data_IF_258789540797
#
_entry.id   IF_258789540797
#
_cell.length_a   1.000
_cell.length_b   1.000
_cell.length_c   1.000
_cell.angle_alpha   90.00
_cell.angle_beta   90.00
_cell.angle_gamma   90.00
#
_symmetry.space_group_name_H-M   'P 1'
#
loop_
_entity.id
_entity.type
_entity.pdbx_description
1 polymer ?
#
# COMPACT_ATOMS: atom_id res chain seq x y z
N UNK A 1 27.28 -6.89 19.71
CA UNK A 1 26.27 -6.42 18.92
C UNK A 1 25.49 -5.10 19.88
N UNK A 2 25.02 -4.33 19.92
CA UNK A 2 24.28 -3.17 20.32
C UNK A 2 23.28 -3.57 20.92
N UNK A 3 23.15 -3.15 22.27
CA UNK A 3 21.84 -3.31 23.33
C UNK A 3 20.13 -2.70 22.67
N UNK A 4 21.05 -1.28 22.50
CA UNK A 4 20.08 -0.51 21.27
C UNK A 4 19.26 -1.42 20.03
N UNK A 5 19.63 -2.11 19.76
CA UNK A 5 19.34 -3.01 18.37
C UNK A 5 18.35 -4.22 18.89
N UNK A 6 18.28 -4.24 20.15
CA UNK A 6 17.39 -5.47 20.10
C UNK A 6 16.02 -4.63 20.83
N UNK A 7 15.03 -5.56 19.55
CA UNK A 7 13.88 -5.01 19.10
C UNK A 7 12.92 -5.57 20.93
N UNK A 8 12.21 -4.29 21.33
CA UNK A 8 10.93 -4.02 22.68
C UNK A 8 9.54 -4.69 22.32
N UNK A 9 8.86 -4.68 22.74
CA UNK A 9 7.42 -4.29 22.73
C UNK A 9 6.79 -3.66 22.41
N UNK A 10 7.63 -2.17 23.14
CA UNK A 10 7.03 -0.73 22.88
C UNK A 10 7.41 -0.37 21.29
N UNK A 11 8.50 -0.83 21.13
CA UNK A 11 9.26 -0.21 19.65
C UNK A 11 8.51 -1.08 18.82
N UNK A 12 7.78 -2.05 18.85
CA UNK A 12 6.74 -2.93 18.01
C UNK A 12 5.39 -1.80 17.73
N UNK A 13 5.01 -1.81 19.27
CA UNK A 13 3.54 -0.81 19.21
C UNK A 13 3.43 0.51 18.45
N UNK A 14 4.95 1.02 18.23
CA UNK A 14 5.01 2.29 17.34
C UNK A 14 5.10 2.44 16.02
N UNK A 15 5.92 1.08 15.57
CA UNK A 15 5.94 0.58 14.43
C UNK A 15 4.92 -0.35 13.91
N UNK A 16 3.65 -0.38 14.32
CA UNK A 16 2.72 -0.87 13.96
C UNK A 16 1.40 0.13 13.78
N UNK A 17 1.82 1.31 14.93
CA UNK A 17 1.32 2.70 14.65
C UNK A 17 1.37 3.85 13.50
N UNK A 18 2.70 3.17 12.91
CA UNK A 18 3.21 3.91 11.55
C UNK A 18 3.20 3.67 10.67
N UNK A 19 3.33 2.27 10.49
CA UNK A 19 2.56 1.11 9.25
C UNK A 19 1.00 1.61 9.22
N UNK A 20 0.51 1.82 10.49
CA UNK A 20 -0.97 1.60 9.82
C UNK A 20 -1.34 3.13 9.38
N UNK A 21 -0.82 3.91 9.83
CA UNK A 21 -0.78 5.56 8.85
C UNK A 21 -0.29 5.25 7.49
N UNK A 22 1.24 4.45 7.40
CA UNK A 22 1.14 5.27 5.92
C UNK A 22 0.44 4.14 5.30
N UNK A 23 0.56 2.45 5.15
CA UNK A 23 -0.87 1.57 4.94
C UNK A 23 -2.07 2.68 4.17
N UNK A 24 -2.21 3.03 5.43
CA UNK A 24 -3.86 4.34 4.86
C UNK A 24 -3.54 4.71 4.24
N UNK A 25 -2.60 5.75 3.82
CA UNK A 25 -1.55 6.91 2.59
C UNK A 25 -1.21 6.12 1.65
N UNK A 26 -1.00 4.92 1.09
CA UNK A 26 -0.55 4.65 0.35
C UNK A 26 -1.84 3.81 -0.60
N UNK A 27 -2.77 3.25 0.44
CA UNK A 27 -3.85 2.32 -0.19
C UNK A 27 -4.56 4.02 -1.11
N UNK A 28 -5.51 4.68 -0.23
CA UNK A 28 -5.43 6.39 -0.52
C UNK A 28 -4.80 6.67 -1.85
N UNK A 29 -3.86 6.79 -1.41
CA UNK A 29 -3.27 7.32 -2.90
C UNK A 29 -3.10 6.34 -4.13
N UNK A 30 -3.14 4.94 -4.10
CA UNK A 30 -3.53 4.38 -5.00
C UNK A 30 -4.70 4.01 -5.75
N UNK A 31 -5.79 4.18 -4.68
CA UNK A 31 -7.06 4.40 -5.17
C UNK A 31 -7.78 5.41 -5.90
N UNK A 32 -6.58 6.85 -5.22
CA UNK A 32 -7.48 8.21 -5.50
C UNK A 32 -6.63 8.22 -7.16
N UNK A 33 -5.62 8.02 -7.15
CA UNK A 33 -4.52 8.24 -8.21
C UNK A 33 -4.99 7.21 -9.53
N UNK A 34 -5.79 6.24 -9.06
CA UNK A 34 -6.12 5.37 -9.86
C UNK A 34 -7.36 5.85 -10.73
N UNK A 35 -8.18 6.83 -10.00
CA UNK A 35 -9.31 7.68 -10.24
C UNK A 35 -9.19 8.64 -10.91
N UNK A 36 -8.36 9.53 -10.33
CA UNK A 36 -7.54 10.59 -11.59
C UNK A 36 -7.21 10.61 -12.31
N UNK A 37 -6.16 9.82 -12.78
CA UNK A 37 -5.91 9.28 -14.03
C UNK A 37 -6.80 8.91 -14.82
N UNK A 38 -7.87 7.47 -14.83
CA UNK A 38 -8.94 7.59 -15.59
C UNK A 38 -9.98 8.86 -15.40
N UNK A 39 -10.39 10.09 -15.02
CA UNK A 39 -10.74 11.43 -14.87
C UNK A 39 -9.89 11.74 -16.03
N UNK A 40 -8.67 11.94 -16.52
CA UNK A 40 -7.84 12.41 -17.26
C UNK A 40 -7.66 11.99 -18.57
N UNK A 41 -8.14 10.60 -18.88
CA UNK A 41 -8.15 9.98 -19.49
C UNK A 41 -9.66 10.39 -20.53
N UNK A 42 -10.76 10.24 -19.43
CA UNK A 42 -12.22 10.49 -20.10
C UNK A 42 -12.18 11.84 -20.80
N UNK A 43 -11.49 13.10 -19.33
CA UNK A 43 -11.64 14.37 -20.01
C UNK A 43 -10.30 14.93 -21.68
N UNK A 44 -9.15 14.24 -21.81
CA UNK A 44 -8.60 13.50 -22.83
C UNK A 44 -9.22 13.25 -23.89
N UNK A 45 -9.86 12.30 -23.88
CA UNK A 45 -10.93 11.99 -25.16
C UNK A 45 -12.23 12.57 -25.28
N UNK A 46 -12.90 12.86 -24.53
CA UNK A 46 -14.08 13.97 -24.59
C UNK A 46 -13.35 15.00 -24.96
N UNK A 47 -11.96 15.76 -25.15
CA UNK A 47 -11.39 16.57 -25.66
C UNK A 47 -11.40 16.91 -27.05
N UNK A 48 -11.54 15.87 -27.72
CA UNK A 48 -11.13 14.72 -29.01
C UNK A 48 -12.08 14.70 -29.63
N UNK A 49 -12.96 14.01 -28.90
CA UNK A 49 -14.45 13.57 -29.20
C UNK A 49 -15.68 13.89 -28.66
N UNK A 50 -15.73 15.06 -28.65
CA UNK A 50 -17.03 15.52 -27.75
C UNK A 50 -18.15 14.68 -27.40
N UNK A 51 -18.63 14.44 -28.60
CA UNK A 51 -19.89 13.25 -28.67
C UNK A 51 -19.87 12.13 -28.69
N UNK A 52 -18.36 11.23 -28.02
CA UNK A 52 -18.26 9.97 -27.66
C UNK A 52 -18.08 9.87 -26.53
N UNK A 53 -19.10 10.23 -25.50
CA UNK A 53 -19.58 9.85 -24.10
C UNK A 53 -19.55 8.91 -23.65
N UNK A 54 -19.91 7.79 -24.60
CA UNK A 54 -20.23 6.28 -24.00
C UNK A 54 -18.89 5.59 -24.50
N UNK A 55 -18.08 5.96 -25.49
CA UNK A 55 -16.33 5.42 -25.41
C UNK A 55 -15.40 5.87 -24.68
N UNK A 56 -16.00 7.28 -24.40
CA UNK A 56 -14.93 8.36 -23.18
C UNK A 56 -14.97 7.13 -21.40
N UNK A 57 -16.67 6.61 -21.25
CA UNK A 57 -16.51 6.12 -20.18
C UNK A 57 -16.14 4.93 -19.73
N UNK A 58 -16.48 3.90 -21.27
CA UNK A 58 -15.61 2.79 -21.50
C UNK A 58 -14.33 2.71 -21.35
N UNK A 59 -13.64 3.78 -21.77
CA UNK A 59 -12.20 4.22 -21.43
C UNK A 59 -11.49 4.46 -20.22
N UNK A 60 -12.45 5.22 -19.79
CA UNK A 60 -12.43 5.67 -18.44
C UNK A 60 -12.37 4.30 -17.38
N UNK A 61 -13.36 3.34 -17.49
CA UNK A 61 -13.41 2.08 -16.81
C UNK A 61 -12.29 0.69 -16.78
N UNK A 62 -11.77 1.11 -18.35
CA UNK A 62 -10.71 0.12 -18.62
C UNK A 62 -9.72 0.19 -18.21
N UNK A 63 -9.45 1.84 -18.19
CA UNK A 63 -8.05 2.71 -17.76
C UNK A 63 -7.52 2.31 -16.26
N UNK A 64 -9.17 2.14 -15.24
CA UNK A 64 -9.07 2.09 -13.99
C UNK A 64 -8.85 0.39 -13.81
N UNK A 65 -9.46 -0.64 -14.63
CA UNK A 65 -9.75 -1.79 -14.39
C UNK A 65 -8.07 -1.90 -14.86
N UNK A 66 -7.05 -1.45 -15.64
CA UNK A 66 -5.95 -2.19 -16.34
C UNK A 66 -4.64 -1.22 -15.35
N UNK A 67 -4.90 -0.33 -14.47
CA UNK A 67 -3.94 0.73 -14.36
C UNK A 67 -4.21 1.02 -12.44
N UNK A 68 -5.55 1.58 -12.37
CA UNK A 68 -5.66 1.49 -10.59
C UNK A 68 -6.18 0.22 -10.18
N UNK A 69 -6.66 -0.53 -10.30
CA UNK A 69 -7.14 -2.01 -9.67
C UNK A 69 -5.94 -2.79 -9.43
N UNK A 70 -5.18 -3.23 -10.28
CA UNK A 70 -3.59 -4.08 -10.11
C UNK A 70 -2.85 -2.76 -9.02
N UNK A 71 -2.32 -1.61 -9.13
CA UNK A 71 -1.89 -0.86 -8.30
C UNK A 71 -2.37 -1.18 -6.49
N UNK A 72 -3.56 -0.92 -6.41
CA UNK A 72 -4.43 -0.77 -5.25
C UNK A 72 -4.21 -2.46 -4.86
N UNK A 73 -4.59 -3.56 -5.52
CA UNK A 73 -3.99 -4.91 -5.42
C UNK A 73 -2.70 -5.17 -4.76
N UNK A 74 -1.52 -4.49 -5.24
CA UNK A 74 -0.13 -4.64 -5.04
C UNK A 74 -0.28 -4.08 -3.96
N UNK A 75 -0.29 -3.08 -3.64
CA UNK A 75 -0.28 -2.25 -2.42
C UNK A 75 -1.09 -2.91 -1.24
N UNK A 76 -1.85 -3.75 -1.63
CA UNK A 76 -3.02 -4.33 -0.24
C UNK A 76 -2.02 -5.38 0.56
N UNK A 77 -1.60 -5.83 -0.90
CA UNK A 77 -0.63 -7.30 -0.60
C UNK A 77 0.33 -7.31 0.15
N UNK A 78 1.12 -5.90 -0.71
CA UNK A 78 2.36 -5.64 0.29
C UNK A 78 2.31 -4.92 1.43
N UNK A 79 0.74 -4.66 2.11
CA UNK A 79 0.85 -4.24 3.31
C UNK A 79 0.49 -5.15 4.35
N UNK A 80 -0.07 -6.60 3.49
CA UNK A 80 -0.05 -7.59 4.32
C UNK A 80 0.59 -8.47 4.59
N UNK A 81 2.06 -8.55 3.66
CA UNK A 81 2.93 -8.83 3.97
C UNK A 81 3.53 -8.41 5.20
N UNK A 82 3.56 -7.29 5.06
CA UNK A 82 4.50 -6.49 6.30
C UNK A 82 3.75 -6.55 7.68
N UNK A 83 2.39 -6.54 7.67
CA UNK A 83 1.62 -6.98 8.98
C UNK A 83 1.78 -8.21 9.14
N UNK A 84 2.27 -9.46 7.92
CA UNK A 84 2.27 -10.63 8.98
C UNK A 84 3.57 -10.95 9.71
N UNK A 85 4.82 -10.25 8.92
CA UNK A 85 6.41 -10.04 9.20
C UNK A 85 6.11 -9.61 10.75
N UNK A 86 5.44 -8.50 10.90
CA UNK A 86 5.43 -7.87 12.35
C UNK A 86 5.22 -8.94 13.48
N UNK A 87 3.99 -9.26 13.23
CA UNK A 87 3.26 -10.23 13.84
C UNK A 87 4.15 -11.37 14.43
N UNK A 88 4.81 -11.92 13.31
CA UNK A 88 5.94 -13.40 13.01
C UNK A 88 7.06 -12.48 14.49
N UNK A 89 7.48 -11.60 13.78
CA UNK A 89 8.52 -10.88 15.03
C UNK A 89 7.79 -10.87 16.38
N UNK A 90 6.80 -9.99 16.30
CA UNK A 90 6.08 -10.14 17.86
C UNK A 90 5.88 -11.26 18.55
N UNK A 91 5.35 -12.43 17.97
CA UNK A 91 5.26 -14.08 18.59
C UNK A 91 6.47 -13.78 19.35
N UNK A 92 7.81 -14.10 18.15
CA UNK A 92 9.19 -14.30 18.80
C UNK A 92 9.93 -13.72 19.95
N UNK A 93 9.48 -12.22 20.09
CA UNK A 93 10.02 -11.31 21.07
C UNK A 93 9.39 -11.35 22.43
N UNK A 94 7.39 -11.77 22.18
CA UNK A 94 6.62 -12.44 23.10
C UNK A 94 7.69 -13.71 23.64
N UNK A 95 7.51 -14.73 23.53
CA UNK A 95 8.13 -16.35 23.53
C UNK A 95 9.55 -15.71 24.14
N UNK A 96 9.92 -14.65 24.51
CA UNK A 96 11.66 -14.52 25.12
C UNK A 96 12.87 -14.77 24.14
N UNK A 97 12.16 -14.51 22.75
CA UNK A 97 13.96 -14.75 22.06
C UNK A 97 14.51 -13.04 21.50
N UNK A 98 15.52 -13.14 21.43
CA UNK A 98 16.25 -11.75 21.00
C UNK A 98 16.07 -11.70 19.73
N UNK A 99 15.28 -10.36 19.44
CA UNK A 99 15.09 -10.48 17.71
C UNK A 99 16.08 -8.86 17.49
N UNK A 100 16.99 -8.59 16.69
CA UNK A 100 17.59 -7.47 16.77
C UNK A 100 17.14 -6.75 14.79
N UNK A 101 16.85 -5.82 15.04
CA UNK A 101 16.43 -5.01 13.98
C UNK A 101 17.19 -4.45 12.80
N UNK A 102 18.81 -4.72 12.53
CA UNK A 102 19.38 -5.18 11.89
C UNK A 102 18.95 -6.81 11.15
N UNK A 103 18.13 -7.52 11.65
CA UNK A 103 18.14 -8.80 11.07
C UNK A 103 16.50 -8.94 10.25
N UNK A 104 15.57 -8.09 10.52
CA UNK A 104 14.43 -7.73 10.09
C UNK A 104 14.86 -7.10 8.60
N UNK A 105 14.17 -8.46 7.51
CA UNK A 105 13.98 -7.40 6.17
C UNK A 105 12.47 -7.68 5.87
N UNK A 106 11.94 -6.21 5.77
CA UNK A 106 10.94 -5.80 5.01
C UNK A 106 11.03 -6.28 3.61
N UNK A 107 10.12 -6.68 2.53
CA UNK A 107 10.56 -6.73 1.13
C UNK A 107 9.98 -5.80 0.58
#
# INVERSE_FOLDING_TARGET
MDSSDRISLDDLSDVRKAVSVMRLRSILAAGVGGIIFSAFVLAAWLWVRPGEVSAAIFLAAVSYVLFGLPLLVRWVRHWRMIYQRLADIELRVQAGEVVYGSQVKFP
#
